data_IF_742342283344
#
_entry.id   IF_742342283344
#
_cell.length_a   1.000
_cell.length_b   1.000
_cell.length_c   1.000
_cell.angle_alpha   90.00
_cell.angle_beta   90.00
_cell.angle_gamma   90.00
#
_symmetry.space_group_name_H-M   'P 1'
#
loop_
_entity.id
_entity.type
_entity.pdbx_description
1 polymer ?
#
# COMPACT_ATOMS: atom_id res chain seq x y z
N UNK A 1 -14.22 -53.40 -46.80
CA UNK A 1 -14.91 -52.23 -46.56
C UNK A 1 -14.08 -51.29 -45.40
N UNK A 2 -13.81 -50.28 -45.87
CA UNK A 2 -12.77 -49.31 -45.43
C UNK A 2 -13.81 -48.43 -44.22
N UNK A 3 -13.27 -48.27 -42.88
CA UNK A 3 -13.58 -47.57 -42.58
C UNK A 3 -13.58 -45.50 -42.51
N UNK A 4 -14.15 -45.11 -42.38
CA UNK A 4 -13.56 -43.91 -43.20
C UNK A 4 -14.26 -43.06 -41.50
N UNK A 5 -13.16 -42.86 -40.42
CA UNK A 5 -12.64 -42.14 -39.79
C UNK A 5 -12.13 -40.81 -39.82
N UNK A 6 -12.96 -39.69 -40.25
CA UNK A 6 -11.97 -38.33 -40.26
C UNK A 6 -13.23 -37.91 -39.07
N UNK A 7 -12.83 -37.80 -38.24
CA UNK A 7 -13.24 -36.84 -37.24
C UNK A 7 -11.93 -36.57 -36.15
N UNK A 8 -11.63 -34.95 -37.06
CA UNK A 8 -10.58 -34.14 -35.91
C UNK A 8 -10.69 -33.12 -36.22
N UNK A 9 -11.78 -32.41 -35.51
CA UNK A 9 -11.68 -31.36 -35.16
C UNK A 9 -10.45 -30.65 -34.36
N UNK A 10 -9.27 -29.90 -34.84
CA UNK A 10 -8.70 -29.28 -34.23
C UNK A 10 -7.95 -28.29 -35.60
N UNK A 11 -7.91 -27.34 -34.72
CA UNK A 11 -7.52 -26.27 -33.85
C UNK A 11 -8.06 -25.13 -33.71
N UNK A 12 -8.69 -24.96 -32.28
CA UNK A 12 -9.42 -23.37 -32.05
C UNK A 12 -8.11 -22.80 -31.16
N UNK A 13 -7.74 -21.36 -31.85
CA UNK A 13 -6.87 -21.24 -31.51
C UNK A 13 -6.97 -21.04 -29.73
N UNK A 14 -6.29 -21.15 -29.31
CA UNK A 14 -6.11 -20.76 -27.94
C UNK A 14 -5.45 -19.33 -27.71
N UNK A 15 -5.93 -18.60 -27.91
CA UNK A 15 -5.63 -16.96 -27.19
C UNK A 15 -5.69 -17.48 -25.64
N UNK A 16 -5.04 -17.99 -24.91
CA UNK A 16 -4.38 -17.98 -23.61
C UNK A 16 -4.26 -16.81 -23.19
N UNK A 17 -5.74 -16.03 -23.32
CA UNK A 17 -6.07 -14.51 -22.52
C UNK A 17 -5.49 -14.91 -21.10
N UNK A 18 -3.86 -14.78 -20.42
CA UNK A 18 -3.70 -15.11 -19.53
C UNK A 18 -4.26 -14.33 -17.94
N UNK A 19 -5.76 -14.57 -17.82
CA UNK A 19 -6.14 -14.30 -16.83
C UNK A 19 -5.15 -14.08 -15.68
N UNK A 20 -4.05 -13.04 -15.25
CA UNK A 20 -3.78 -13.03 -13.72
C UNK A 20 -5.16 -12.68 -12.89
N UNK A 21 -5.80 -14.27 -12.28
CA UNK A 21 -6.91 -13.74 -11.59
C UNK A 21 -6.40 -14.60 -10.36
N UNK A 22 -4.64 -13.63 -9.83
CA UNK A 22 -4.27 -13.85 -8.71
C UNK A 22 -4.87 -12.91 -7.93
N UNK A 23 -4.38 -13.27 -6.45
CA UNK A 23 -4.76 -12.15 -5.55
C UNK A 23 -3.39 -11.16 -5.68
N UNK A 24 -3.89 -9.94 -6.71
CA UNK A 24 -3.02 -8.80 -6.56
C UNK A 24 -2.98 -7.85 -5.23
N UNK A 25 -1.26 -7.44 -4.78
CA UNK A 25 -1.04 -6.81 -3.36
C UNK A 25 -1.92 -5.13 -3.84
N UNK A 26 -2.37 -4.60 -2.84
CA UNK A 26 -2.75 -3.61 -2.78
C UNK A 26 -4.49 -3.26 -3.46
N UNK A 27 -4.98 -4.84 -3.84
CA UNK A 27 -6.47 -4.76 -4.15
C UNK A 27 -7.44 -4.77 -3.05
N UNK A 28 -7.00 -4.89 -1.79
CA UNK A 28 -7.89 -4.17 -0.52
C UNK A 28 -8.05 -2.34 -0.73
N UNK A 29 -6.74 -1.92 -0.63
CA UNK A 29 -6.63 -0.44 -0.48
C UNK A 29 -7.34 0.15 -2.08
N UNK A 30 -7.00 -0.40 -3.31
CA UNK A 30 -7.88 -0.19 -4.65
C UNK A 30 -9.64 0.17 -4.47
N UNK A 31 -9.81 -1.27 -3.85
CA UNK A 31 -10.76 -1.11 -4.28
C UNK A 31 -12.23 -0.26 -3.63
N UNK A 32 -11.77 0.26 -2.54
CA UNK A 32 -12.21 1.69 -1.80
C UNK A 32 -13.46 1.14 -1.09
N UNK A 33 -13.60 -0.29 -0.15
CA UNK A 33 -14.33 -0.68 0.39
C UNK A 33 -14.09 -0.39 1.98
N UNK A 34 -15.36 -0.91 2.55
CA UNK A 34 -15.10 -0.46 4.00
C UNK A 34 -13.87 -0.97 4.84
N UNK A 35 -13.03 -2.15 4.10
CA UNK A 35 -11.64 -2.73 4.70
C UNK A 35 -10.78 -1.40 4.33
N UNK A 36 -11.08 -1.15 3.11
CA UNK A 36 -9.83 0.03 2.65
C UNK A 36 -10.10 1.41 3.22
N UNK A 37 -11.33 2.02 3.47
CA UNK A 37 -11.45 3.06 4.63
C UNK A 37 -10.60 3.08 6.22
N UNK A 38 -10.97 1.99 6.78
CA UNK A 38 -10.75 1.49 7.57
C UNK A 38 -9.27 1.56 8.30
N UNK A 39 -8.38 1.09 7.29
CA UNK A 39 -6.98 0.34 6.83
C UNK A 39 -6.43 1.85 7.09
N UNK A 40 -6.86 3.15 6.08
CA UNK A 40 -6.62 4.22 5.57
C UNK A 40 -6.65 5.03 7.08
N UNK A 41 -7.87 4.96 7.75
CA UNK A 41 -7.96 5.47 9.14
C UNK A 41 -7.09 5.34 10.16
N UNK A 42 -6.43 3.97 9.93
CA UNK A 42 -5.58 3.40 11.41
C UNK A 42 -4.01 3.72 10.92
N UNK A 43 -4.04 3.89 9.65
CA UNK A 43 -2.79 4.37 9.06
C UNK A 43 -2.77 5.60 9.42
N UNK A 44 -3.21 6.77 8.89
CA UNK A 44 -3.55 7.78 9.27
C UNK A 44 -3.08 8.53 10.42
N UNK A 45 -3.94 7.56 11.63
CA UNK A 45 -4.18 7.40 13.45
C UNK A 45 -2.45 7.59 13.69
N UNK A 46 -1.79 6.23 13.02
CA UNK A 46 -0.62 6.12 13.65
C UNK A 46 0.78 7.30 13.29
N UNK A 47 0.37 7.46 11.82
CA UNK A 47 1.62 8.50 11.25
C UNK A 47 1.30 9.89 12.15
N UNK A 48 0.15 10.35 11.83
CA UNK A 48 -0.34 11.38 13.39
C UNK A 48 0.10 11.39 15.13
N UNK A 49 0.61 10.21 15.07
CA UNK A 49 0.83 10.14 16.55
C UNK A 49 2.29 10.58 16.77
N UNK A 50 2.54 9.59 15.38
CA UNK A 50 4.45 9.96 15.24
C UNK A 50 4.90 10.96 15.22
N UNK A 51 4.31 11.73 14.17
CA UNK A 51 4.69 13.27 13.38
C UNK A 51 4.39 14.23 14.38
N UNK A 52 3.56 14.17 15.69
CA UNK A 52 3.31 15.13 16.73
C UNK A 52 4.30 14.70 17.73
N UNK A 53 4.76 13.70 17.73
CA UNK A 53 5.84 13.08 19.10
C UNK A 53 7.51 13.87 18.35
N UNK A 54 8.00 13.48 16.86
CA UNK A 54 8.76 13.82 16.22
C UNK A 54 8.97 15.45 16.91
N UNK A 55 7.43 16.29 16.10
CA UNK A 55 7.47 17.87 16.23
C UNK A 55 7.47 18.26 17.76
N UNK A 56 7.08 17.58 18.73
CA UNK A 56 7.48 18.02 20.05
C UNK A 56 8.97 17.89 20.74
N UNK A 57 9.82 16.79 20.15
CA UNK A 57 10.96 16.38 20.23
C UNK A 57 11.59 17.75 19.61
N UNK A 58 11.26 17.65 18.68
CA UNK A 58 12.10 18.95 18.10
C UNK A 58 11.89 20.47 18.44
N UNK A 59 10.80 20.68 19.04
CA UNK A 59 10.29 21.79 19.94
C UNK A 59 11.47 22.21 21.04
N UNK A 60 11.50 21.01 22.20
CA UNK A 60 11.91 20.95 23.17
C UNK A 60 13.55 20.93 22.49
N UNK A 61 14.49 20.67 22.04
CA UNK A 61 15.51 20.55 21.35
C UNK A 61 15.55 22.20 21.27
N UNK A 62 14.65 22.40 20.45
CA UNK A 62 15.40 24.32 19.88
C UNK A 62 14.68 24.85 21.66
N UNK A 63 13.97 24.61 22.21
CA UNK A 63 13.77 25.59 23.74
C UNK A 63 15.18 25.16 24.29
N UNK A 64 15.67 24.45 24.95
CA UNK A 64 16.50 24.25 25.38
C UNK A 64 18.29 24.34 24.33
N UNK A 65 18.12 24.63 23.32
CA UNK A 65 19.26 26.01 22.51
C UNK A 65 19.13 27.32 22.89
N UNK A 66 17.95 27.62 22.50
CA UNK A 66 17.53 29.34 23.57
C UNK A 66 18.10 29.48 24.87
N UNK A 67 17.70 28.31 25.43
CA UNK A 67 17.75 28.88 27.13
C UNK A 67 19.63 28.48 27.62
N UNK A 68 20.15 27.94 26.50
CA UNK A 68 21.98 27.32 26.58
C UNK A 68 22.46 29.03 26.04
N UNK A 69 22.25 29.85 24.84
CA UNK A 69 22.86 30.61 24.13
C UNK A 69 22.44 32.07 25.55
N UNK A 70 20.93 31.73 26.01
CA UNK A 70 20.59 33.04 26.59
C UNK A 70 21.20 32.67 28.15
N UNK A 71 21.83 31.62 28.60
CA UNK A 71 22.82 31.98 29.84
C UNK A 71 24.34 32.00 29.60
N UNK A 72 24.69 32.26 28.19
CA UNK A 72 26.21 32.45 28.12
C UNK A 72 26.28 34.17 27.72
N UNK A 73 25.14 35.02 27.76
CA UNK A 73 25.43 36.17 27.95
C UNK A 73 25.41 36.89 28.77
N UNK A 74 25.19 36.33 30.12
CA UNK A 74 25.37 36.84 31.58
C UNK A 74 26.78 36.81 32.26
#
# INVERSE_FOLDING_TARGET
MKINKFATITNMSSNEQNYHIGPQAGSIGQAGGAFSERGRASENAYFHAQEAEQLAALKQQMEQQQQQTGNQSK
#
